data_IF_712321099109
#
_entry.id   IF_712321099109
#
_cell.length_a   1.000
_cell.length_b   1.000
_cell.length_c   1.000
_cell.angle_alpha   90.00
_cell.angle_beta   90.00
_cell.angle_gamma   90.00
#
_symmetry.space_group_name_H-M   'P 1'
#
loop_
_entity.id
_entity.type
_entity.pdbx_description
1 polymer ?
#
# COMPACT_ATOMS: atom_id res chain seq x y z
N UNK A 1 3.67 9.69 18.61
CA UNK A 1 2.77 9.27 18.25
C UNK A 1 2.22 7.77 19.18
N UNK A 2 1.26 7.68 19.58
CA UNK A 2 0.38 6.38 20.27
C UNK A 2 0.64 5.57 19.14
N UNK A 3 1.50 4.01 20.02
CA UNK A 3 1.94 3.42 19.23
C UNK A 3 1.72 1.68 19.95
N UNK A 4 0.88 2.18 21.47
CA UNK A 4 0.21 1.13 22.05
C UNK A 4 -0.99 1.22 22.83
N UNK A 5 -2.07 0.54 22.38
CA UNK A 5 -3.29 0.49 21.95
C UNK A 5 -3.88 -0.59 23.18
N UNK A 6 -5.02 -0.75 23.65
CA UNK A 6 -5.81 -1.08 24.43
C UNK A 6 -7.08 -1.25 23.41
N UNK A 7 -7.88 -2.60 23.41
CA UNK A 7 -8.73 -2.93 22.07
C UNK A 7 -9.88 -2.79 23.25
N UNK A 8 -10.90 -2.38 22.13
CA UNK A 8 -12.64 -2.21 22.87
C UNK A 8 -13.06 -2.56 21.40
N UNK A 9 -13.28 -4.15 21.58
CA UNK A 9 -14.03 -5.10 20.30
C UNK A 9 -15.38 -4.99 20.67
N UNK A 10 -16.26 -4.63 19.30
CA UNK A 10 -17.57 -4.87 19.51
C UNK A 10 -18.12 -6.04 18.45
N UNK A 11 -18.79 -7.01 18.54
CA UNK A 11 -19.40 -7.98 17.82
C UNK A 11 -20.87 -6.97 17.14
N UNK A 12 -21.22 -6.60 16.14
CA UNK A 12 -22.50 -6.86 15.57
C UNK A 12 -23.20 -7.79 14.71
N UNK A 13 -24.46 -8.60 15.53
CA UNK A 13 -24.46 -9.84 15.42
C UNK A 13 -25.88 -9.46 14.53
N UNK A 14 -26.27 -10.55 13.57
CA UNK A 14 -27.35 -10.99 12.71
C UNK A 14 -28.94 -10.00 13.31
N UNK A 15 -29.46 -9.21 12.65
CA UNK A 15 -30.72 -8.87 13.00
C UNK A 15 -31.44 -8.11 11.87
N UNK A 16 -32.04 -7.48 12.05
CA UNK A 16 -32.97 -6.63 11.08
C UNK A 16 -33.79 -5.63 11.37
N UNK A 17 -34.22 -4.27 10.21
CA UNK A 17 -34.84 -3.49 10.62
C UNK A 17 -35.73 -3.11 11.67
N UNK A 18 -36.81 -3.98 12.15
CA UNK A 18 -37.53 -3.95 12.90
C UNK A 18 -37.00 -4.22 14.51
N UNK A 19 -36.30 -5.30 14.45
CA UNK A 19 -35.91 -5.59 15.96
C UNK A 19 -34.69 -4.64 15.80
N UNK A 20 -34.15 -4.36 14.79
CA UNK A 20 -32.50 -3.84 15.60
C UNK A 20 -31.64 -5.32 15.36
N UNK A 21 -30.11 -4.50 15.52
CA UNK A 21 -28.96 -5.60 15.07
C UNK A 21 -28.67 -5.95 17.13
N UNK A 22 -28.43 -6.88 17.25
CA UNK A 22 -27.73 -7.11 18.46
C UNK A 22 -25.93 -7.07 18.38
N UNK A 23 -25.80 -5.87 19.36
CA UNK A 23 -24.35 -5.30 19.91
C UNK A 23 -24.05 -6.13 21.16
N UNK A 24 -22.75 -7.01 21.24
CA UNK A 24 -22.04 -6.62 22.07
C UNK A 24 -20.81 -6.84 22.22
N UNK A 25 -20.17 -5.86 23.46
CA UNK A 25 -18.91 -5.65 23.90
C UNK A 25 -18.36 -6.90 24.21
N UNK A 26 -17.15 -7.82 23.43
CA UNK A 26 -16.54 -8.80 23.80
C UNK A 26 -15.38 -8.81 24.46
N UNK A 27 -14.63 -7.32 24.14
CA UNK A 27 -13.57 -7.22 24.65
C UNK A 27 -13.71 -5.66 25.27
N UNK A 28 -13.07 -5.71 26.62
CA UNK A 28 -12.70 -4.32 26.38
C UNK A 28 -12.21 -3.72 28.03
N UNK A 29 -11.10 -2.61 28.28
CA UNK A 29 -10.87 -2.17 29.69
C UNK A 29 -12.25 -2.05 31.01
N UNK A 30 -13.25 -2.11 30.21
CA UNK A 30 -14.44 -1.60 31.11
C UNK A 30 -14.98 -3.19 31.54
N UNK A 31 -14.67 -3.97 30.50
CA UNK A 31 -15.60 -5.11 30.73
C UNK A 31 -16.60 -5.36 29.47
N UNK A 32 -17.08 -6.08 29.39
CA UNK A 32 -18.24 -6.56 28.52
C UNK A 32 -19.56 -6.16 28.63
N UNK A 33 -20.52 -5.69 27.44
CA UNK A 33 -21.70 -5.24 27.82
C UNK A 33 -22.70 -5.60 26.83
N UNK A 34 -23.76 -5.68 26.33
CA UNK A 34 -24.83 -5.82 25.46
C UNK A 34 -25.89 -4.56 25.12
N UNK A 35 -26.20 -4.43 23.59
CA UNK A 35 -27.23 -3.25 24.00
C UNK A 35 -27.61 -4.12 22.04
N UNK A 36 -28.35 -3.17 21.65
CA UNK A 36 -29.28 -3.45 20.53
C UNK A 36 -28.80 -2.24 19.52
N UNK A 37 -28.32 -2.20 18.21
CA UNK A 37 -27.98 -1.21 17.44
C UNK A 37 -29.27 -1.11 16.87
N UNK A 38 -30.31 0.43 16.57
CA UNK A 38 -31.28 0.47 15.52
C UNK A 38 -30.57 2.02 15.06
N UNK A 39 -30.67 1.42 13.35
CA UNK A 39 -30.33 2.49 12.40
C UNK A 39 -31.45 3.39 11.69
N UNK A 40 -30.93 4.33 11.64
CA UNK A 40 -32.18 5.02 10.83
C UNK A 40 -33.06 4.85 9.42
N UNK A 41 -32.07 4.18 9.00
CA UNK A 41 -32.73 3.62 7.62
C UNK A 41 -32.03 2.32 7.57
N UNK A 42 -32.23 1.31 6.15
CA UNK A 42 -31.76 0.34 6.03
C UNK A 42 -30.26 0.25 5.79
N UNK A 43 -29.33 -0.46 5.63
CA UNK A 43 -28.12 -0.34 5.56
C UNK A 43 -27.58 -0.07 4.00
N UNK A 44 -28.39 -0.87 3.54
CA UNK A 44 -27.93 -0.29 2.48
C UNK A 44 -28.51 0.93 1.79
N UNK A 45 -29.85 1.52 2.30
CA UNK A 45 -29.61 3.12 2.18
C UNK A 45 -28.87 3.91 2.58
N UNK A 46 -28.30 3.49 4.10
CA UNK A 46 -26.95 3.92 4.39
C UNK A 46 -26.12 4.24 4.00
N UNK A 47 -25.59 2.99 3.05
CA UNK A 47 -23.95 2.67 2.47
C UNK A 47 -24.58 3.56 0.99
N UNK A 48 -25.83 4.22 0.30
CA UNK A 48 -26.11 4.55 -0.93
C UNK A 48 -26.24 6.30 -0.59
N UNK A 49 -26.91 6.40 0.79
CA UNK A 49 -26.50 7.85 1.65
C UNK A 49 -25.01 8.47 1.36
N UNK A 50 -24.07 7.31 1.82
CA UNK A 50 -22.69 7.99 1.90
C UNK A 50 -22.29 8.15 0.75
N UNK A 51 -22.82 7.78 -0.28
CA UNK A 51 -21.75 8.40 -1.66
C UNK A 51 -22.20 9.84 -1.99
N UNK A 52 -21.39 10.66 -2.27
CA UNK A 52 -21.38 11.83 -3.01
C UNK A 52 -21.91 12.88 -1.64
N UNK A 53 -21.55 12.62 -0.41
CA UNK A 53 -21.65 13.40 0.92
C UNK A 53 -20.31 14.70 0.38
N UNK A 54 -20.84 15.71 1.32
CA UNK A 54 -19.51 16.91 1.01
C UNK A 54 -19.18 16.26 2.68
N UNK A 55 -18.03 17.22 2.86
CA UNK A 55 -17.36 17.06 4.18
C UNK A 55 -18.39 17.29 5.82
N UNK A 56 -19.21 18.63 5.40
CA UNK A 56 -20.53 18.60 6.41
C UNK A 56 -21.50 17.54 6.77
N UNK A 57 -21.87 17.12 5.01
CA UNK A 57 -22.90 15.69 4.97
C UNK A 57 -22.40 14.63 5.79
N UNK A 58 -20.99 14.55 5.47
CA UNK A 58 -20.00 13.58 6.09
C UNK A 58 -20.10 13.33 7.55
N UNK A 59 -19.99 14.54 7.99
CA UNK A 59 -20.08 14.79 9.44
C UNK A 59 -21.31 14.55 10.57
N UNK A 60 -22.31 14.88 10.05
CA UNK A 60 -23.69 14.45 10.12
C UNK A 60 -23.90 13.25 9.88
N UNK A 61 -23.64 12.97 8.83
CA UNK A 61 -23.73 10.82 8.83
C UNK A 61 -22.88 10.20 9.87
N UNK A 62 -21.89 10.62 10.27
CA UNK A 62 -20.52 10.34 10.93
C UNK A 62 -21.52 10.16 12.35
N UNK A 63 -21.96 11.36 12.69
CA UNK A 63 -22.55 11.26 13.90
C UNK A 63 -23.35 10.30 14.31
N UNK A 64 -24.51 10.51 13.23
CA UNK A 64 -25.58 9.45 13.22
C UNK A 64 -25.57 7.74 13.54
N UNK A 65 -24.21 7.42 12.78
CA UNK A 65 -23.37 6.30 13.13
C UNK A 65 -23.06 6.31 14.56
N UNK A 66 -22.10 7.39 15.39
CA UNK A 66 -21.47 7.61 16.37
C UNK A 66 -22.62 7.32 17.48
N UNK A 67 -23.46 7.87 17.29
CA UNK A 67 -25.29 7.60 18.48
C UNK A 67 -25.64 6.61 18.40
N UNK A 68 -25.76 5.81 17.09
CA UNK A 68 -26.42 4.70 17.35
C UNK A 68 -25.50 3.56 17.92
N UNK A 69 -24.39 3.60 17.44
CA UNK A 69 -23.05 2.97 18.13
C UNK A 69 -22.67 2.58 19.16
N UNK A 70 -22.36 3.76 19.63
CA UNK A 70 -21.52 4.37 20.54
C UNK A 70 -22.06 5.81 21.57
N UNK A 71 -22.65 6.12 21.48
CA UNK A 71 -23.49 7.06 21.76
C UNK A 71 -24.37 7.04 22.87
N UNK A 72 -25.58 7.12 23.75
CA UNK A 72 -26.33 7.07 24.61
C UNK A 72 -26.38 5.69 24.89
N UNK A 73 -26.04 4.50 24.86
CA UNK A 73 -26.34 3.70 25.70
C UNK A 73 -25.47 2.64 26.19
N UNK A 74 -25.44 1.20 26.51
CA UNK A 74 -24.76 0.75 27.41
C UNK A 74 -23.38 0.35 27.10
N UNK A 75 -23.35 0.29 25.76
CA UNK A 75 -22.27 -0.17 24.54
C UNK A 75 -21.27 0.99 24.62
N UNK A 76 -21.96 2.42 24.61
CA UNK A 76 -21.33 3.75 24.56
C UNK A 76 -20.69 4.03 26.08
N UNK A 77 -21.84 4.01 27.00
CA UNK A 77 -20.99 3.95 28.59
C UNK A 77 -19.73 3.22 28.45
N UNK A 78 -19.84 1.54 28.07
CA UNK A 78 -18.65 0.57 27.88
C UNK A 78 -17.60 1.55 27.16
N UNK A 79 -17.78 2.15 26.34
CA UNK A 79 -16.58 2.84 25.59
C UNK A 79 -16.27 3.78 26.39
N UNK A 80 -17.24 5.06 26.21
CA UNK A 80 -16.34 6.27 27.01
C UNK A 80 -15.87 6.10 28.28
N UNK A 81 -15.96 5.15 29.16
CA UNK A 81 -15.25 4.32 30.31
C UNK A 81 -14.07 3.71 29.89
N UNK A 82 -13.69 2.86 28.92
CA UNK A 82 -12.63 1.97 28.46
C UNK A 82 -11.62 3.14 28.00
N UNK A 83 -12.26 4.25 27.48
CA UNK A 83 -11.61 5.40 26.73
C UNK A 83 -10.88 6.66 27.77
N UNK A 84 -11.67 6.22 28.94
CA UNK A 84 -11.28 6.70 30.02
C UNK A 84 -9.80 6.49 30.85
N UNK A 85 -9.96 4.79 30.73
CA UNK A 85 -8.76 3.77 30.82
C UNK A 85 -7.67 3.62 30.16
N UNK A 86 -7.39 4.38 28.92
CA UNK A 86 -6.65 3.82 27.83
C UNK A 86 -5.97 5.14 28.08
N UNK A 87 -6.48 6.50 28.50
CA UNK A 87 -6.18 7.90 28.53
C UNK A 87 -5.54 8.25 29.72
N UNK A 88 -5.83 7.32 30.92
CA UNK A 88 -5.43 7.59 32.04
C UNK A 88 -4.06 6.54 31.82
N UNK A 89 -4.05 5.68 31.17
CA UNK A 89 -2.71 4.74 30.83
C UNK A 89 -1.70 5.28 29.65
N UNK A 90 -1.88 6.64 29.21
CA UNK A 90 -1.54 7.05 28.14
C UNK A 90 -1.48 6.24 26.70
N UNK A 91 -1.64 5.12 26.77
CA UNK A 91 -2.31 4.57 25.51
C UNK A 91 -3.65 5.18 24.56
N UNK A 92 -3.88 4.75 22.90
CA UNK A 92 -4.69 4.42 22.39
C UNK A 92 -6.06 3.25 22.91
N UNK A 93 -7.29 3.75 22.44
CA UNK A 93 -8.54 2.80 22.13
C UNK A 93 -8.71 2.08 20.99
N UNK A 94 -8.10 1.17 21.14
CA UNK A 94 -8.37 0.43 18.86
C UNK A 94 -9.59 0.01 19.20
N UNK A 95 -10.22 0.88 18.12
CA UNK A 95 -12.12 -0.12 18.17
C UNK A 95 -12.14 -0.91 16.82
N UNK A 96 -12.20 -1.81 17.24
CA UNK A 96 -12.43 -3.33 15.95
C UNK A 96 -13.80 -3.94 16.27
N UNK A 97 -14.42 -3.60 14.73
CA UNK A 97 -15.99 -4.03 14.58
C UNK A 97 -15.76 -5.16 13.96
N UNK A 98 -16.49 -6.51 14.66
CA UNK A 98 -16.65 -7.80 14.35
C UNK A 98 -17.75 -7.44 13.86
N UNK A 99 -18.29 -7.45 12.54
CA UNK A 99 -19.34 -7.76 11.59
C UNK A 99 -20.31 -9.13 11.33
N UNK A 100 -21.29 -9.62 12.03
CA UNK A 100 -21.35 -11.18 11.93
C UNK A 100 -22.81 -10.46 10.82
N UNK A 101 -23.72 -10.06 10.79
CA UNK A 101 -24.56 -9.73 9.63
C UNK A 101 -24.32 -9.02 7.80
N UNK A 102 -23.70 -9.97 7.32
CA UNK A 102 -23.18 -8.80 5.94
C UNK A 102 -23.45 -8.07 5.64
N UNK A 103 -25.10 -7.34 6.09
CA UNK A 103 -25.73 -6.47 5.37
C UNK A 103 -25.29 -5.32 6.27
N UNK A 104 -24.92 -5.51 7.45
CA UNK A 104 -23.99 -4.05 8.09
C UNK A 104 -22.84 -4.28 7.38
N UNK A 105 -22.30 -4.66 6.56
CA UNK A 105 -20.55 -4.65 5.84
C UNK A 105 -20.93 -3.63 5.54
N UNK A 106 -21.55 -3.31 4.28
CA UNK A 106 -22.10 -2.61 3.30
C UNK A 106 -21.91 -0.94 4.01
N UNK A 107 -21.95 -0.18 5.32
CA UNK A 107 -22.09 0.68 5.88
C UNK A 107 -20.49 1.42 6.16
N UNK A 108 -20.62 2.42 5.59
CA UNK A 108 -18.76 3.19 5.94
C UNK A 108 -18.95 3.40 7.11
N UNK A 109 -18.55 2.74 8.11
CA UNK A 109 -18.36 2.53 9.34
C UNK A 109 -16.91 4.05 9.82
N UNK A 110 -16.06 3.57 8.76
CA UNK A 110 -14.91 4.68 8.42
C UNK A 110 -15.37 6.27 9.03
N UNK A 111 -16.40 6.59 8.58
CA UNK A 111 -17.25 8.12 8.40
C UNK A 111 -17.74 7.91 10.60
N UNK A 112 -17.24 7.20 11.01
CA UNK A 112 -18.37 7.47 12.21
C UNK A 112 -17.03 8.74 12.79
N UNK A 113 -18.39 9.65 13.41
CA UNK A 113 -17.79 10.90 13.60
C UNK A 113 -17.77 11.19 14.84
N UNK A 114 -17.12 11.70 15.60
CA UNK A 114 -17.07 12.06 17.27
C UNK A 114 -16.99 13.38 17.41
N UNK A 115 -18.21 14.03 18.23
CA UNK A 115 -18.55 15.53 18.12
C UNK A 115 -17.63 15.94 19.37
N UNK A 116 -17.28 14.92 20.34
CA UNK A 116 -16.18 15.57 21.78
C UNK A 116 -14.93 15.44 21.16
N UNK A 117 -14.14 15.24 20.19
CA UNK A 117 -12.73 15.43 19.69
C UNK A 117 -12.77 16.19 17.97
N UNK A 118 -13.91 16.48 17.54
CA UNK A 118 -14.50 17.06 16.23
C UNK A 118 -13.83 16.23 15.18
N UNK A 119 -13.67 15.21 15.26
CA UNK A 119 -12.70 14.14 14.29
C UNK A 119 -13.21 12.81 13.94
N UNK A 120 -13.01 12.47 12.81
CA UNK A 120 -13.18 11.09 12.21
C UNK A 120 -12.67 10.51 13.23
N UNK A 121 -13.31 9.36 13.51
CA UNK A 121 -12.52 8.24 14.49
C UNK A 121 -11.37 7.16 13.18
N UNK A 122 -12.30 7.35 11.97
CA UNK A 122 -10.92 6.54 11.37
C UNK A 122 -9.14 7.59 10.78
N UNK A 123 -10.04 8.77 11.03
CA UNK A 123 -8.29 9.58 10.96
C UNK A 123 -7.77 9.70 12.40
N UNK A 124 -8.06 9.09 13.27
CA UNK A 124 -7.67 9.46 14.62
C UNK A 124 -6.49 7.95 15.48
N UNK A 125 -5.22 8.58 15.26
CA UNK A 125 -4.33 7.59 15.91
C UNK A 125 -4.59 7.29 17.41
N UNK A 126 -5.48 7.80 18.18
CA UNK A 126 -6.16 7.81 19.63
C UNK A 126 -7.09 6.66 19.50
N UNK A 127 -7.90 6.54 18.69
CA UNK A 127 -9.47 5.87 18.78
C UNK A 127 -9.41 5.30 16.96
N UNK A 128 -8.59 4.37 16.71
CA UNK A 128 -8.03 4.00 15.20
C UNK A 128 -9.44 2.69 15.04
N UNK A 129 -10.53 3.05 14.27
CA UNK A 129 -11.43 1.85 13.49
C UNK A 129 -10.70 1.07 12.53
N UNK A 130 -11.18 -0.60 12.74
CA UNK A 130 -10.77 -1.15 11.82
C UNK A 130 -12.36 -2.05 11.90
N UNK A 131 -12.08 -3.15 11.04
CA UNK A 131 -13.03 -4.85 10.67
C UNK A 131 -12.28 -5.83 10.95
N UNK A 132 -12.89 -6.60 11.99
CA UNK A 132 -12.07 -7.61 12.08
C UNK A 132 -13.07 -9.15 11.64
N UNK A 133 -12.80 -10.12 11.14
CA UNK A 133 -13.46 -10.89 10.89
C UNK A 133 -13.03 -12.51 11.49
N UNK A 134 -14.04 -12.99 11.69
CA UNK A 134 -14.18 -14.06 12.81
C UNK A 134 -12.93 -15.17 11.95
N UNK A 135 -12.28 -15.75 13.05
CA UNK A 135 -11.07 -16.58 12.85
C UNK A 135 -10.45 -17.21 13.20
N UNK A 136 -10.62 -18.53 12.96
CA UNK A 136 -10.76 -19.85 14.19
C UNK A 136 -8.99 -19.73 14.36
N UNK A 137 -7.58 -19.38 13.86
CA UNK A 137 -6.43 -19.45 14.51
C UNK A 137 -5.97 -18.05 14.37
N UNK A 138 -5.06 -17.79 15.17
CA UNK A 138 -4.30 -16.43 15.08
C UNK A 138 -3.41 -16.75 14.35
N UNK A 139 -2.86 -15.94 13.97
CA UNK A 139 -1.38 -15.48 12.43
C UNK A 139 -0.68 -15.21 13.46
N UNK A 140 0.52 -15.54 12.99
CA UNK A 140 1.86 -15.12 13.50
C UNK A 140 2.57 -14.08 12.50
N UNK A 141 3.06 -13.02 12.53
CA UNK A 141 3.63 -11.82 11.77
C UNK A 141 5.29 -12.92 10.65
N UNK A 142 4.71 -12.04 9.37
CA UNK A 142 6.17 -13.09 8.90
C UNK A 142 7.35 -12.02 8.91
N UNK A 143 8.51 -12.77 9.21
CA UNK A 143 9.67 -12.25 9.29
C UNK A 143 9.97 -12.08 7.65
N UNK A 144 10.31 -10.97 7.49
CA UNK A 144 10.35 -10.69 6.02
C UNK A 144 11.86 -9.23 6.29
N UNK A 145 13.02 -10.29 5.37
CA UNK A 145 14.06 -9.15 5.39
C UNK A 145 14.08 -8.66 3.81
N UNK A 146 13.73 -7.27 3.54
CA UNK A 146 13.72 -6.64 2.35
C UNK A 146 14.34 -7.26 0.90
N UNK A 147 13.65 -7.18 0.25
CA UNK A 147 12.42 -6.31 0.10
C UNK A 147 11.15 -7.12 0.33
N UNK A 148 10.32 -6.18 0.59
CA UNK A 148 8.56 -6.81 0.67
C UNK A 148 8.06 -6.68 -1.00
N UNK A 149 7.94 -7.92 -1.40
CA UNK A 149 7.87 -8.57 -2.61
C UNK A 149 6.08 -8.46 -2.43
N UNK A 150 5.90 -7.54 -3.74
CA UNK A 150 4.75 -7.46 -3.87
C UNK A 150 4.13 -8.02 -5.12
N UNK A 151 3.16 -8.68 -5.73
CA UNK A 151 2.63 -9.33 -6.53
C UNK A 151 1.13 -8.26 -7.61
N UNK A 152 1.55 -7.59 -8.30
CA UNK A 152 0.38 -6.69 -9.05
C UNK A 152 -0.37 -7.71 -10.19
N UNK A 153 -1.56 -7.62 -10.25
CA UNK A 153 -2.36 -8.13 -11.33
C UNK A 153 -3.11 -6.56 -11.81
N UNK A 154 -3.13 -6.17 -12.57
CA UNK A 154 -4.29 -4.93 -13.16
C UNK A 154 -4.78 -5.65 -14.40
N UNK A 155 -5.83 -5.95 -14.61
CA UNK A 155 -6.65 -6.60 -15.61
C UNK A 155 -7.97 -5.48 -15.71
N UNK A 156 -8.68 -5.57 -16.96
CA UNK A 156 -9.58 -4.67 -17.29
C UNK A 156 -10.24 -5.55 -18.65
N UNK A 157 -10.69 -6.23 -18.92
CA UNK A 157 -12.00 -7.23 -20.06
C UNK A 157 -12.66 -6.30 -20.57
N UNK A 158 -13.34 -5.34 -20.16
CA UNK A 158 -14.25 -4.79 -20.04
C UNK A 158 -13.82 -3.07 -21.09
N UNK A 159 -12.19 -2.60 -20.80
CA UNK A 159 -11.87 -1.91 -21.64
C UNK A 159 -12.40 -0.17 -20.74
N UNK A 160 -12.99 -0.06 -20.02
CA UNK A 160 -13.65 0.97 -19.25
C UNK A 160 -12.16 1.98 -18.18
N UNK A 161 -11.11 1.03 -17.96
CA UNK A 161 -10.06 1.51 -17.25
C UNK A 161 -8.61 1.30 -17.68
N UNK A 162 -8.24 2.56 -17.51
CA UNK A 162 -7.25 3.03 -18.10
C UNK A 162 -6.02 2.46 -17.23
N UNK A 163 -5.83 1.00 -17.73
CA UNK A 163 -4.61 0.18 -16.61
C UNK A 163 -3.56 0.86 -16.59
N UNK A 164 -2.64 1.23 -17.70
CA UNK A 164 -1.38 1.96 -18.06
C UNK A 164 -1.27 3.29 -17.12
N UNK A 165 -2.03 3.74 -16.62
CA UNK A 165 -2.49 5.07 -15.94
C UNK A 165 -2.28 4.40 -14.12
N UNK A 166 -3.37 3.71 -13.95
CA UNK A 166 -3.64 2.20 -12.91
C UNK A 166 -2.11 1.89 -12.64
N UNK A 167 -0.95 1.19 -13.56
CA UNK A 167 0.02 0.91 -12.97
C UNK A 167 1.13 2.08 -12.44
N UNK A 168 0.97 2.86 -13.45
CA UNK A 168 2.08 4.45 -13.24
C UNK A 168 1.74 4.66 -11.78
N UNK A 169 0.49 4.49 -11.28
CA UNK A 169 0.39 5.26 -9.92
C UNK A 169 0.57 4.27 -9.22
N UNK A 170 0.47 2.86 -9.07
CA UNK A 170 1.01 1.99 -8.20
C UNK A 170 2.64 2.15 -7.85
N UNK A 171 2.99 2.46 -9.37
CA UNK A 171 4.49 2.15 -9.42
C UNK A 171 5.11 3.44 -8.76
N UNK A 172 4.37 4.32 -8.93
CA UNK A 172 5.48 5.68 -8.92
C UNK A 172 5.23 6.22 -7.09
N UNK A 173 3.73 5.22 -6.42
CA UNK A 173 3.87 5.40 -5.43
C UNK A 173 4.84 4.37 -4.38
N UNK A 174 5.22 3.32 -5.44
CA UNK A 174 6.17 2.96 -4.72
C UNK A 174 7.89 2.88 -5.43
N UNK A 175 7.84 3.93 -5.73
CA UNK A 175 9.13 4.06 -6.41
C UNK A 175 10.27 4.67 -5.55
N UNK A 176 9.70 5.70 -4.72
CA UNK A 176 10.97 5.40 -3.18
C UNK A 176 11.41 3.96 -2.14
N UNK A 177 10.45 3.27 -1.88
CA UNK A 177 10.44 2.10 -1.66
C UNK A 177 12.05 0.91 -2.38
N UNK A 178 11.38 0.70 -3.82
CA UNK A 178 11.78 -0.18 -4.71
C UNK A 178 12.81 0.45 -4.88
N UNK A 179 13.73 1.93 -5.04
CA UNK A 179 15.00 2.78 -5.06
C UNK A 179 15.63 2.33 -3.80
N UNK A 180 14.85 2.47 -2.47
CA UNK A 180 15.84 1.77 -1.56
C UNK A 180 15.97 0.33 -1.27
N UNK A 181 15.65 -0.42 -1.80
CA UNK A 181 15.82 -1.84 -1.60
C UNK A 181 14.79 -2.46 -0.70
N UNK A 182 13.59 -1.69 -0.13
CA UNK A 182 12.30 -2.05 0.53
C UNK A 182 11.91 -2.55 0.11
N UNK A 183 11.16 -2.65 -1.18
CA UNK A 183 9.79 -3.20 -2.19
C UNK A 183 10.29 -3.56 -3.21
N UNK A 184 9.44 -5.00 -3.65
CA UNK A 184 9.99 -4.88 -5.22
C UNK A 184 8.25 -5.55 -5.61
N UNK A 185 7.87 -4.71 -7.05
CA UNK A 185 6.75 -4.85 -7.25
C UNK A 185 7.23 -5.56 -8.92
N UNK A 186 5.96 -6.69 -9.36
CA UNK A 186 6.01 -7.14 -9.84
C UNK A 186 4.47 -7.60 -10.74
N UNK A 187 4.37 -7.06 -11.62
CA UNK A 187 3.01 -6.92 -12.49
C UNK A 187 3.02 -8.46 -13.12
N UNK A 188 1.90 -9.13 -13.09
CA UNK A 188 1.45 -10.29 -13.91
C UNK A 188 1.71 -9.68 -15.17
N UNK A 189 1.46 -10.77 -16.20
CA UNK A 189 1.92 -10.39 -17.96
C UNK A 189 0.06 -10.70 -18.21
N UNK A 190 -0.59 -11.95 -17.62
CA UNK A 190 -1.73 -12.28 -17.73
C UNK A 190 -2.87 -11.75 -16.74
N UNK A 191 -3.90 -12.15 -17.24
CA UNK A 191 -5.31 -11.71 -16.50
C UNK A 191 -6.22 -12.23 -16.10
N UNK A 192 -5.78 -13.97 -16.15
CA UNK A 192 -6.58 -14.99 -15.77
C UNK A 192 -6.79 -15.65 -14.19
N UNK A 193 -7.01 -16.23 -13.70
CA UNK A 193 -7.37 -17.01 -12.75
C UNK A 193 -5.83 -18.00 -12.90
N UNK A 194 -5.89 -19.01 -13.82
CA UNK A 194 -4.53 -19.60 -14.43
C UNK A 194 -2.77 -19.14 -13.98
N UNK A 195 -2.93 -17.43 -14.56
CA UNK A 195 -1.92 -16.65 -14.37
C UNK A 195 -1.33 -16.38 -12.61
N UNK A 196 -2.61 -16.30 -12.03
CA UNK A 196 -2.56 -15.91 -10.47
C UNK A 196 -1.71 -17.30 -9.88
N UNK A 197 -2.59 -18.41 -10.27
CA UNK A 197 -2.48 -19.62 -9.85
C UNK A 197 -1.03 -19.72 -10.42
N UNK A 198 -0.15 -19.74 -11.53
CA UNK A 198 1.14 -20.36 -11.68
C UNK A 198 2.16 -19.05 -11.18
N UNK A 199 1.95 -17.94 -11.23
CA UNK A 199 2.81 -16.79 -9.97
C UNK A 199 2.77 -16.98 -9.01
N UNK A 200 1.70 -17.64 -7.85
CA UNK A 200 1.48 -17.81 -6.57
C UNK A 200 2.40 -19.54 -6.33
N UNK A 201 3.07 -20.24 -7.52
CA UNK A 201 3.85 -21.93 -7.22
C UNK A 201 4.80 -20.92 -6.91
N UNK A 202 5.47 -22.05 -5.86
CA UNK A 202 6.25 -21.71 -5.53
C UNK A 202 8.36 -21.81 -6.38
N UNK A 203 8.34 -21.62 -7.26
CA UNK A 203 9.17 -21.62 -8.02
C UNK A 203 9.27 -19.87 -8.23
N UNK A 204 8.53 -19.06 -7.91
CA UNK A 204 8.76 -17.67 -8.35
C UNK A 204 9.19 -17.04 -6.96
N UNK A 205 9.88 -17.78 -5.92
CA UNK A 205 9.70 -17.08 -4.66
C UNK A 205 8.11 -16.55 -4.09
N UNK A 206 8.89 -16.10 -2.30
CA UNK A 206 7.88 -15.66 -1.47
C UNK A 206 7.18 -14.50 -2.00
N UNK A 207 5.76 -14.52 -2.38
CA UNK A 207 4.88 -13.20 -2.59
C UNK A 207 4.30 -12.43 -1.03
N UNK A 208 4.66 -11.55 -0.72
CA UNK A 208 4.06 -11.16 0.90
C UNK A 208 2.44 -10.59 0.66
N UNK A 209 2.26 -9.43 -0.61
CA UNK A 209 1.29 -8.85 -1.17
C UNK A 209 0.70 -9.27 -2.47
N UNK A 210 -0.16 -9.55 -2.24
CA UNK A 210 -1.15 -9.38 -3.69
C UNK A 210 -1.93 -7.74 -4.22
N UNK A 211 -1.57 -7.28 -4.75
CA UNK A 211 -2.32 -6.27 -5.31
C UNK A 211 -2.83 -6.08 -6.58
N UNK A 212 -4.49 -6.29 -6.53
CA UNK A 212 -5.13 -6.18 -7.38
C UNK A 212 -5.88 -5.03 -8.02
N UNK A 213 -6.25 -4.69 -9.05
CA UNK A 213 -6.62 -3.63 -9.54
C UNK A 213 -7.35 -4.16 -10.93
N UNK A 214 -8.60 -3.79 -10.85
CA UNK A 214 -9.72 -4.03 -11.59
C UNK A 214 -10.80 -3.72 -11.25
N UNK A 215 -11.95 -4.49 -11.75
CA UNK A 215 -13.56 -4.35 -11.64
C UNK A 215 -13.97 -5.42 -10.25
N UNK A 216 -15.11 -5.15 -9.02
CA UNK A 216 -15.00 -5.64 -7.76
C UNK A 216 -16.78 -6.23 -8.19
N UNK A 217 -17.39 -7.38 -7.73
CA UNK A 217 -18.87 -7.60 -8.10
C UNK A 217 -19.21 -7.75 -6.53
N UNK A 218 -20.43 -7.72 -5.94
CA UNK A 218 -20.86 -8.38 -4.82
C UNK A 218 -22.42 -8.14 -5.08
N UNK A 219 -22.40 -9.95 -4.97
CA UNK A 219 -24.06 -10.20 -4.63
C UNK A 219 -24.58 -9.97 -3.42
N UNK A 220 -25.67 -9.72 -3.55
CA UNK A 220 -26.13 -9.84 -2.20
C UNK A 220 -27.30 -11.21 -2.02
N UNK A 221 -27.52 -11.43 -2.56
CA UNK A 221 -28.28 -12.81 -2.65
C UNK A 221 -27.61 -13.73 -1.95
N UNK A 222 -26.35 -13.92 -1.87
CA UNK A 222 -25.36 -14.61 -2.36
C UNK A 222 -24.26 -14.53 -0.78
N UNK A 223 -24.37 -13.27 -0.54
CA UNK A 223 -23.71 -12.66 0.11
C UNK A 223 -22.26 -12.58 -0.14
N UNK A 224 -21.65 -13.11 -1.43
CA UNK A 224 -20.72 -13.36 -2.12
C UNK A 224 -19.93 -11.94 -2.82
N UNK A 225 -18.89 -12.14 -2.57
CA UNK A 225 -17.93 -10.82 -3.50
C UNK A 225 -17.12 -11.13 -4.34
N UNK A 226 -16.73 -10.70 -6.01
CA UNK A 226 -15.83 -11.50 -7.05
C UNK A 226 -15.53 -10.28 -7.39
N UNK A 227 -14.14 -11.05 -8.55
CA UNK A 227 -13.06 -9.97 -8.45
C UNK A 227 -13.82 -10.00 -10.11
N UNK A 228 -13.26 -9.03 -11.13
CA UNK A 228 -13.77 -9.19 -12.47
C UNK A 228 -12.09 -9.92 -13.22
N UNK A 229 -11.82 -11.10 -14.08
CA UNK A 229 -10.39 -11.43 -14.77
C UNK A 229 -10.83 -11.59 -16.14
N UNK A 230 -9.78 -11.87 -16.93
CA UNK A 230 -10.15 -12.30 -18.52
C UNK A 230 -10.44 -13.80 -18.28
N UNK A 231 -11.16 -14.07 -18.91
CA UNK A 231 -11.44 -15.56 -19.13
C UNK A 231 -10.40 -15.81 -20.58
N UNK A 232 -10.29 -17.58 -20.72
CA UNK A 232 -9.27 -17.75 -21.59
C UNK A 232 -9.16 -17.18 -22.82
N UNK A 233 -10.53 -17.19 -23.34
CA UNK A 233 -10.82 -16.49 -25.04
C UNK A 233 -10.94 -14.77 -24.90
N UNK A 234 -10.69 -14.32 -23.82
CA UNK A 234 -10.80 -12.70 -23.92
C UNK A 234 -11.64 -12.63 -23.27
N UNK A 235 -12.95 -12.95 -22.75
CA UNK A 235 -13.92 -12.46 -22.53
C UNK A 235 -14.28 -11.95 -20.84
N UNK A 236 -15.12 -11.00 -20.34
CA UNK A 236 -14.79 -11.08 -19.05
C UNK A 236 -15.27 -12.34 -18.25
N UNK A 237 -14.86 -12.81 -16.89
CA UNK A 237 -14.39 -14.16 -16.50
C UNK A 237 -14.91 -13.80 -14.44
N UNK A 238 -16.32 -13.87 -13.67
CA UNK A 238 -16.17 -13.41 -12.67
C UNK A 238 -15.63 -14.82 -11.71
N UNK A 239 -14.47 -14.30 -11.20
CA UNK A 239 -13.89 -15.67 -9.93
C UNK A 239 -14.31 -14.51 -8.37
N UNK A 240 -15.51 -15.59 -7.77
CA UNK A 240 -15.73 -15.23 -6.88
C UNK A 240 -14.71 -15.11 -5.42
N UNK A 241 -14.77 -14.37 -4.43
CA UNK A 241 -13.75 -14.63 -3.11
C UNK A 241 -13.23 -15.43 -2.87
N UNK A 242 -14.39 -16.21 -2.70
CA UNK A 242 -14.27 -18.32 -2.44
C UNK A 242 -13.19 -18.74 -3.01
N UNK A 243 -13.09 -18.44 -4.57
CA UNK A 243 -12.21 -19.52 -5.48
C UNK A 243 -10.97 -18.71 -5.30
N UNK A 244 -10.96 -17.19 -5.69
CA UNK A 244 -10.03 -16.54 -5.37
C UNK A 244 -8.56 -16.51 -3.73
N UNK A 245 -9.24 -16.58 -2.78
CA UNK A 245 -9.02 -16.50 -1.34
C UNK A 245 -8.81 -18.04 -1.38
N UNK A 246 -9.48 -19.27 -1.92
CA UNK A 246 -8.35 -20.27 -2.19
C UNK A 246 -7.09 -20.30 -3.13
N UNK A 247 -6.80 -19.59 -4.00
CA UNK A 247 -5.54 -19.66 -4.79
C UNK A 247 -4.68 -19.08 -4.00
N UNK A 248 -5.18 -17.74 -2.87
CA UNK A 248 -4.51 -16.96 -2.72
C UNK A 248 -3.96 -17.44 -1.15
N UNK A 249 -4.46 -18.08 -0.35
CA UNK A 249 -4.19 -18.92 1.18
C UNK A 249 -3.78 -19.95 1.04
N UNK A 250 -3.14 -20.34 0.08
CA UNK A 250 -2.33 -21.73 -0.52
C UNK A 250 -0.74 -21.10 -0.29
N UNK A 251 -0.50 -19.73 -0.51
CA UNK A 251 0.63 -19.18 -0.47
C UNK A 251 1.14 -19.09 0.94
N UNK A 252 1.92 -19.67 1.35
CA UNK A 252 2.17 -19.73 2.47
C UNK A 252 2.73 -18.15 3.45
N UNK A 253 3.66 -17.33 2.34
CA UNK A 253 4.25 -16.05 3.04
C UNK A 253 3.44 -14.78 2.40
N UNK A 254 1.83 -14.86 1.76
CA UNK A 254 1.15 -14.27 1.45
C UNK A 254 0.37 -13.35 2.97
N UNK A 255 0.68 -12.23 3.64
CA UNK A 255 0.13 -11.89 4.64
C UNK A 255 -1.28 -10.54 4.09
N UNK A 256 -1.04 -10.06 2.92
CA UNK A 256 -1.61 -8.59 2.47
C UNK A 256 -2.26 -9.05 1.23
N UNK A 257 -3.31 -9.18 0.90
CA UNK A 257 -4.36 -8.46 -0.23
C UNK A 257 -5.09 -7.37 -0.34
N UNK A 258 -4.29 -6.46 -1.56
CA UNK A 258 -5.08 -4.81 -1.53
C UNK A 258 -6.14 -5.17 -2.94
N UNK A 259 -7.31 -4.97 -2.68
CA UNK A 259 -8.71 -4.67 -3.75
C UNK A 259 -8.45 -3.65 -3.91
N UNK A 260 -7.94 -2.68 -5.15
CA UNK A 260 -8.17 -1.81 -5.45
C UNK A 260 -9.17 -1.61 -6.51
N UNK A 261 -10.48 -0.75 -6.30
CA UNK A 261 -11.90 -0.41 -6.76
C UNK A 261 -10.82 1.05 -7.90
N UNK A 262 -11.83 1.03 -9.08
CA UNK A 262 -11.41 2.01 -10.38
C UNK A 262 -11.50 3.46 -10.27
N UNK A 263 -10.57 4.15 -10.69
CA UNK A 263 -10.70 5.63 -11.08
C UNK A 263 -11.66 5.76 -12.06
N UNK A 264 -13.12 5.29 -12.37
CA UNK A 264 -13.99 5.75 -13.10
C UNK A 264 -15.40 5.78 -12.80
N UNK A 265 -15.59 7.28 -13.33
CA UNK A 265 -16.49 7.66 -12.49
C UNK A 265 -18.15 6.98 -13.15
N UNK A 266 -18.24 5.69 -13.47
CA UNK A 266 -19.22 4.73 -13.78
C UNK A 266 -18.97 3.76 -12.47
N UNK A 267 -18.84 3.83 -11.47
CA UNK A 267 -19.44 2.57 -10.08
C UNK A 267 -21.02 2.95 -9.69
N UNK A 268 -21.33 1.42 -9.99
CA UNK A 268 -22.39 0.91 -9.57
C UNK A 268 -22.40 0.44 -8.05
N UNK A 269 -23.46 0.74 -7.32
CA UNK A 269 -23.51 -0.13 -5.95
C UNK A 269 -23.31 -1.23 -5.53
N UNK A 270 -23.08 -2.36 -6.83
CA UNK A 270 -22.46 -3.56 -6.98
C UNK A 270 -21.22 -3.51 -7.05
N UNK A 271 -20.20 -2.73 -7.09
CA UNK A 271 -18.51 -2.59 -7.06
C UNK A 271 -18.24 -2.38 -5.78
N UNK A 272 -18.62 -3.13 -4.68
CA UNK A 272 -18.36 -2.98 -3.17
C UNK A 272 -17.24 -4.49 -2.99
N UNK A 273 -16.25 -4.20 -2.84
CA UNK A 273 -15.29 -5.15 -2.61
C UNK A 273 -15.54 -5.28 -0.89
N UNK A 274 -15.84 -4.40 -0.06
CA UNK A 274 -15.88 -4.71 0.88
C UNK A 274 -16.63 -6.27 1.30
N UNK A 275 -17.34 -6.77 0.32
CA UNK A 275 -18.11 -8.15 0.37
C UNK A 275 -16.91 -8.97 0.16
N UNK A 276 -16.35 -8.62 -0.90
CA UNK A 276 -15.72 -9.72 -1.11
C UNK A 276 -14.05 -9.89 0.06
N UNK A 277 -13.93 -8.71 0.76
CA UNK A 277 -13.09 -8.61 1.64
C UNK A 277 -13.18 -9.71 2.53
N UNK A 278 -14.46 -9.67 3.33
CA UNK A 278 -14.93 -10.63 4.55
C UNK A 278 -14.69 -11.90 4.27
N UNK A 279 -15.07 -12.35 2.78
CA UNK A 279 -15.27 -13.78 2.29
C UNK A 279 -13.26 -14.18 2.36
N UNK A 280 -12.19 -13.53 1.43
CA UNK A 280 -11.43 -13.90 1.63
C UNK A 280 -10.36 -13.94 3.08
N UNK A 281 -11.26 -13.41 3.42
CA UNK A 281 -10.18 -13.34 5.25
C UNK A 281 -11.19 -14.88 6.02
N UNK A 282 -12.46 -14.90 5.80
CA UNK A 282 -13.18 -16.35 6.04
C UNK A 282 -12.48 -17.36 5.40
N UNK A 283 -12.02 -17.02 4.06
CA UNK A 283 -11.01 -18.18 3.68
C UNK A 283 -9.72 -18.48 3.58
N UNK A 284 -8.96 -17.93 4.71
CA UNK A 284 -7.58 -17.54 4.94
C UNK A 284 -6.37 -16.53 4.35
N UNK A 285 -7.15 -15.88 3.81
CA UNK A 285 -6.36 -14.22 3.85
C UNK A 285 -6.21 -14.00 5.02
N UNK A 286 -4.71 -13.71 5.26
CA UNK A 286 -4.76 -12.80 6.64
C UNK A 286 -4.94 -11.06 6.85
N UNK A 287 -5.14 -10.98 5.61
CA UNK A 287 -5.40 -9.58 5.72
C UNK A 287 -5.93 -9.16 4.20
N UNK A 288 -7.04 -8.32 4.28
CA UNK A 288 -7.27 -7.56 3.37
C UNK A 288 -7.77 -6.34 3.16
N UNK A 289 -7.10 -5.40 2.21
CA UNK A 289 -7.75 -4.18 2.21
C UNK A 289 -8.67 -4.18 1.22
N UNK A 290 -9.70 -3.14 1.05
CA UNK A 290 -10.47 -3.21 0.17
C UNK A 290 -11.35 -2.20 -0.18
N UNK A 291 -11.62 -1.04 -1.05
CA UNK A 291 -11.81 -0.56 -1.84
C UNK A 291 -13.98 -0.33 -1.78
N UNK A 292 -14.40 0.53 -0.53
CA UNK A 292 -15.81 0.26 -0.53
C UNK A 292 -16.69 1.32 -1.20
N UNK A 293 -15.68 2.57 -2.04
CA UNK A 293 -16.32 3.71 -2.78
C UNK A 293 -15.45 4.14 -3.83
N UNK A 294 -15.76 4.51 -5.35
CA UNK A 294 -14.56 4.91 -6.18
C UNK A 294 -13.40 6.05 -5.19
N UNK A 295 -12.40 6.00 -5.73
CA UNK A 295 -11.23 6.97 -5.15
C UNK A 295 -10.78 7.40 -6.56
N UNK A 296 -10.61 9.18 -6.48
CA UNK A 296 -9.56 9.36 -7.25
C UNK A 296 -8.51 9.53 -7.30
N UNK A 297 -7.92 9.44 -8.57
CA UNK A 297 -6.57 8.97 -8.64
C UNK A 297 -5.55 10.10 -7.95
N UNK A 298 -5.36 11.00 -7.53
CA UNK A 298 -4.77 11.57 -6.62
C UNK A 298 -4.74 10.65 -5.50
N UNK A 299 -6.18 10.90 -4.94
CA UNK A 299 -6.53 10.43 -2.98
C UNK A 299 -5.74 8.39 -3.33
N UNK A 300 -5.92 7.96 -4.37
CA UNK A 300 -5.44 6.48 -4.37
C UNK A 300 -3.97 6.46 -4.78
N UNK A 301 -3.40 7.47 -5.25
CA UNK A 301 -2.08 7.49 -5.56
C UNK A 301 -1.43 7.68 -3.70
N UNK A 302 -1.71 8.63 -3.29
CA UNK A 302 -1.80 9.53 -2.32
C UNK A 302 -1.54 8.30 -0.90
N UNK A 303 -2.78 7.54 -0.98
CA UNK A 303 -2.94 6.17 -0.37
C UNK A 303 -2.36 5.52 -0.10
N UNK A 304 -1.90 4.73 -1.30
CA UNK A 304 -0.99 3.30 -2.04
C UNK A 304 0.26 4.18 -1.13
N UNK A 305 0.92 5.41 -1.47
CA UNK A 305 1.97 5.60 -1.11
C UNK A 305 2.15 5.72 0.17
N UNK A 306 1.45 5.97 0.98
CA UNK A 306 2.05 6.45 2.36
C UNK A 306 1.44 5.41 3.15
N UNK A 307 1.13 4.23 3.02
CA UNK A 307 -0.01 2.90 3.38
C UNK A 307 1.63 1.91 2.74
N UNK A 308 2.17 1.98 1.85
CA UNK A 308 3.51 0.91 1.57
C UNK A 308 4.62 1.31 2.48
N UNK A 309 4.76 2.80 2.62
CA UNK A 309 5.63 3.11 3.22
C UNK A 309 5.56 2.88 4.67
N UNK A 310 4.46 3.22 5.19
CA UNK A 310 4.09 3.06 6.39
C UNK A 310 4.36 1.09 6.69
N UNK A 311 4.25 0.69 6.00
CA UNK A 311 4.01 -1.09 6.26
C UNK A 311 5.83 -1.47 6.06
N UNK A 312 6.50 -0.77 5.02
CA UNK A 312 7.81 -0.90 4.90
C UNK A 312 8.46 -0.65 6.46
N UNK A 313 8.36 0.34 7.60
CA UNK A 313 8.41 1.14 7.94
C UNK A 313 8.53 0.05 9.14
N UNK A 314 7.60 -0.82 9.03
CA UNK A 314 7.09 -1.91 9.95
C UNK A 314 5.78 -1.95 10.89
N UNK A 315 5.08 -0.75 10.63
CA UNK A 315 4.00 -0.42 11.35
C UNK A 315 2.71 -1.22 11.38
N UNK A 316 2.40 -1.74 12.25
CA UNK A 316 0.83 -2.68 12.23
C UNK A 316 -0.18 -2.07 11.17
N UNK A 317 -0.89 -2.86 10.41
CA UNK A 317 -1.91 -2.57 9.65
C UNK A 317 -2.73 -1.26 9.94
N UNK A 318 -3.23 -1.46 10.65
CA UNK A 318 -3.96 -0.45 11.50
C UNK A 318 -3.66 0.79 11.78
N UNK A 319 -2.38 1.25 12.09
CA UNK A 319 -1.43 2.64 11.65
C UNK A 319 -0.87 2.89 10.68
N UNK A 320 -0.61 1.79 9.57
CA UNK A 320 -0.29 2.71 8.28
C UNK A 320 -1.80 2.78 8.05
N UNK A 321 -2.98 2.10 7.56
CA UNK A 321 -3.48 2.46 7.80
C UNK A 321 -4.67 4.02 7.63
N UNK A 322 -4.11 4.18 9.18
CA UNK A 322 -4.47 5.64 9.38
C UNK A 322 -4.04 6.39 9.00
N UNK A 323 -2.64 6.70 8.96
CA UNK A 323 -1.56 7.30 8.26
C UNK A 323 -1.92 7.50 6.87
N UNK A 324 -2.08 6.52 5.76
CA UNK A 324 -2.95 6.59 4.59
C UNK A 324 -4.02 7.58 4.52
N UNK A 325 -4.81 7.64 5.52
CA UNK A 325 -6.05 8.08 5.41
C UNK A 325 -5.81 9.69 5.92
N UNK A 326 -5.11 9.90 6.79
CA UNK A 326 -5.14 11.22 7.04
C UNK A 326 -3.66 11.91 5.68
N UNK A 327 -2.92 11.19 5.07
CA UNK A 327 -2.51 11.82 4.09
C UNK A 327 -3.44 11.69 2.86
N UNK A 328 -4.38 10.96 2.86
CA UNK A 328 -5.37 11.39 1.94
C UNK A 328 -6.47 12.47 2.08
N UNK A 329 -6.87 12.44 3.36
CA UNK A 329 -7.92 13.56 3.92
C UNK A 329 -7.50 14.85 3.45
N UNK A 330 -5.69 15.23 3.00
CA UNK A 330 -5.03 16.37 2.92
C UNK A 330 -5.57 17.08 1.66
N UNK A 331 -5.93 16.11 0.80
CA UNK A 331 -6.87 16.40 -0.58
C UNK A 331 -7.99 16.64 -0.69
N UNK A 332 -8.88 16.65 -1.61
CA UNK A 332 -10.56 17.46 -1.69
C UNK A 332 -10.93 15.89 -1.47
N UNK A 333 -12.26 15.88 -0.09
CA UNK A 333 -13.05 14.68 -0.82
C UNK A 333 -13.43 14.17 0.80
N UNK A 334 -13.72 12.91 -0.19
CA UNK A 334 -14.26 11.79 1.27
C UNK A 334 -13.16 10.36 0.69
N UNK A 335 -12.71 10.83 -0.13
CA UNK A 335 -12.01 8.89 -0.95
C UNK A 335 -10.70 8.63 0.25
N UNK A 336 -10.49 9.10 1.29
CA UNK A 336 -9.69 8.73 2.72
C UNK A 336 -10.72 7.84 3.76
N UNK A 337 -11.76 7.58 3.01
CA UNK A 337 -12.83 6.81 3.98
C UNK A 337 -12.90 5.37 3.22
N UNK A 338 -12.61 5.85 1.60
CA UNK A 338 -13.14 3.94 0.87
C UNK A 338 -11.96 3.19 0.97
N UNK A 339 -10.92 3.10 2.11
CA UNK A 339 -9.77 1.94 2.21
C UNK A 339 -10.59 1.19 3.63
N UNK A 340 -11.28 0.01 3.23
CA UNK A 340 -11.29 -0.77 4.52
C UNK A 340 -10.75 -1.66 4.59
N UNK A 341 -10.23 -2.09 6.13
CA UNK A 341 -9.43 -3.31 6.23
C UNK A 341 -9.95 -4.94 7.02
N UNK A 342 -10.31 -5.85 6.73
CA UNK A 342 -10.53 -7.16 7.24
C UNK A 342 -9.05 -7.70 7.46
N UNK A 343 -9.19 -7.46 9.17
CA UNK A 343 -8.07 -8.41 9.65
C UNK A 343 -8.12 -9.61 10.52
N UNK A 344 -7.35 -10.84 10.57
CA UNK A 344 -7.38 -12.19 11.08
C UNK A 344 -6.15 -11.70 12.11
N UNK A 345 -5.49 -10.94 12.05
CA UNK A 345 -4.45 -10.98 13.09
C UNK A 345 -4.91 -9.96 14.31
N UNK A 346 -4.30 -10.70 16.05
CA UNK A 346 -5.11 -9.99 16.80
C UNK A 346 -4.53 -8.87 16.97
N UNK A 347 -3.15 -8.75 16.70
CA UNK A 347 -2.51 -7.74 16.99
C UNK A 347 -2.15 -6.50 15.48
N UNK A 348 -2.81 -6.53 14.93
CA UNK A 348 -2.54 -6.01 13.17
C UNK A 348 -1.14 -6.24 12.59
N UNK A 349 -0.23 -6.89 13.57
CA UNK A 349 1.22 -6.58 12.74
C UNK A 349 1.73 -8.13 11.74
N UNK A 350 1.57 -7.59 10.33
CA UNK A 350 1.44 -8.53 9.24
C UNK A 350 3.06 -8.91 9.18
N UNK A 351 4.12 -7.91 9.14
CA UNK A 351 5.60 -8.20 8.75
C UNK A 351 6.05 -7.62 10.02
N UNK A 352 7.31 -8.32 10.22
CA UNK A 352 8.35 -8.41 11.14
C UNK A 352 9.36 -7.80 10.33
N UNK A 353 9.54 -6.64 9.38
CA UNK A 353 10.48 -6.33 9.07
C UNK A 353 11.90 -5.87 9.79
N UNK A 354 12.51 -7.07 9.21
CA UNK A 354 14.16 -7.02 9.94
C UNK A 354 14.89 -5.73 9.31
N UNK A 355 15.62 -5.06 9.76
CA UNK A 355 16.34 -4.34 9.29
C UNK A 355 17.56 -4.55 8.67
N UNK A 356 17.79 -5.01 7.06
CA UNK A 356 18.89 -5.49 6.48
C UNK A 356 20.12 -5.00 7.65
N UNK A 357 21.14 -6.03 7.86
CA UNK A 357 22.10 -5.72 8.22
C UNK A 357 22.47 -4.65 8.04
N UNK A 358 22.52 -3.43 9.07
CA UNK A 358 23.68 -2.30 8.25
C UNK A 358 25.12 -3.17 8.28
N UNK A 359 25.58 -3.18 6.88
CA UNK A 359 26.88 -3.71 7.09
C UNK A 359 28.19 -3.24 8.33
N UNK A 360 28.20 -4.37 8.75
CA UNK A 360 28.44 -3.66 10.46
C UNK A 360 29.78 -3.72 9.95
N UNK A 361 31.02 -2.25 9.29
CA UNK A 361 32.14 -1.56 9.41
C UNK A 361 32.36 -2.27 10.96
N UNK A 362 33.18 -2.55 11.37
CA UNK A 362 34.15 -2.75 12.36
C UNK A 362 34.30 -2.03 13.02
N UNK A 363 34.30 -1.54 14.37
CA UNK A 363 34.34 -0.41 15.08
C UNK A 363 35.45 0.52 14.85
N UNK A 364 35.57 1.36 14.56
CA UNK A 364 36.40 2.62 14.53
C UNK A 364 36.86 2.55 15.79
N UNK A 365 38.48 2.68 16.51
CA UNK A 365 38.56 3.53 17.49
C UNK A 365 39.09 4.85 17.29
N UNK A 366 38.91 5.56 18.17
CA UNK A 366 39.23 7.03 18.04
C UNK A 366 40.68 7.36 17.32
N UNK A 367 40.61 8.50 16.88
CA UNK A 367 41.33 9.04 15.46
C UNK A 367 42.90 9.27 15.70
N UNK A 368 43.81 8.58 15.47
CA UNK A 368 45.06 8.91 15.21
C UNK A 368 45.35 9.44 13.61
N UNK A 369 45.51 10.55 13.58
CA UNK A 369 46.09 10.82 11.93
C UNK A 369 47.54 10.65 11.96
N UNK A 370 48.24 10.11 10.85
CA UNK A 370 47.93 10.66 9.12
C UNK A 370 47.77 9.58 7.93
N UNK A 371 47.44 10.47 6.95
CA UNK A 371 47.61 9.62 5.47
C UNK A 371 46.79 9.03 4.73
N UNK A 372 46.59 9.44 3.47
CA UNK A 372 45.50 8.70 2.94
C UNK A 372 45.69 8.23 1.22
N UNK A 373 45.15 7.09 1.31
CA UNK A 373 44.64 6.53 -0.30
C UNK A 373 43.76 5.46 -0.67
N UNK A 374 42.05 6.14 -0.86
CA UNK A 374 41.77 6.69 -2.57
C UNK A 374 40.19 5.87 -3.18
N UNK A 375 39.26 6.73 -2.88
CA UNK A 375 38.39 5.91 -3.67
C UNK A 375 37.70 7.27 -4.38
N UNK A 376 38.39 7.05 -5.40
CA UNK A 376 37.85 7.97 -6.74
C UNK A 376 36.49 7.86 -7.23
N UNK A 377 35.82 9.43 -6.32
CA UNK A 377 34.51 9.94 -6.52
C UNK A 377 35.36 11.33 -7.42
N UNK A 378 34.95 11.93 -8.38
CA UNK A 378 35.10 12.91 -9.45
C UNK A 378 34.64 14.31 -8.34
N UNK A 379 35.79 14.92 -8.34
CA UNK A 379 35.63 16.32 -7.74
C UNK A 379 34.37 17.02 -8.57
N UNK A 380 33.48 17.79 -7.97
CA UNK A 380 32.27 18.42 -8.62
C UNK A 380 32.83 19.01 -10.27
N UNK A 381 34.02 19.66 -10.25
CA UNK A 381 34.47 20.18 -11.51
C UNK A 381 35.03 19.20 -12.20
N UNK A 382 35.54 17.80 -12.11
CA UNK A 382 35.87 16.76 -12.57
C UNK A 382 34.03 16.31 -12.97
N UNK A 383 33.50 16.12 -12.74
CA UNK A 383 31.84 16.07 -12.85
C UNK A 383 31.40 16.15 -13.93
N UNK A 384 31.41 18.27 -13.81
CA UNK A 384 30.77 18.88 -14.83
C UNK A 384 31.82 18.51 -15.91
N UNK A 385 33.34 18.72 -16.08
CA UNK A 385 34.03 19.26 -17.32
C UNK A 385 34.03 17.46 -18.13
N UNK A 386 33.34 16.31 -17.17
CA UNK A 386 33.16 15.23 -17.69
C UNK A 386 31.57 14.83 -18.67
N UNK A 387 30.90 15.64 -18.14
CA UNK A 387 29.52 15.29 -18.16
C UNK A 387 29.53 16.39 -19.74
N UNK A 388 29.86 17.86 -19.73
CA UNK A 388 29.88 18.28 -20.78
C UNK A 388 30.53 17.42 -21.80
N UNK A 389 31.91 16.89 -22.04
CA UNK A 389 32.50 16.16 -22.92
C UNK A 389 31.84 15.15 -23.39
N UNK A 390 31.16 14.43 -22.47
CA UNK A 390 29.80 13.35 -23.26
C UNK A 390 28.67 13.64 -23.94
N UNK A 391 28.30 15.12 -23.99
CA UNK A 391 27.24 15.74 -24.23
C UNK A 391 27.45 16.11 -25.39
N UNK A 392 29.02 16.74 -25.57
CA UNK A 392 29.43 17.24 -27.34
C UNK A 392 29.86 16.07 -27.68
N UNK A 393 30.20 14.80 -27.06
CA UNK A 393 30.99 13.73 -28.12
C UNK A 393 30.09 12.77 -28.50
N UNK A 394 28.57 12.39 -27.88
CA UNK A 394 27.38 11.50 -28.25
C UNK A 394 26.54 11.97 -28.30
N UNK A 395 25.26 11.82 -29.63
CA UNK A 395 23.81 11.24 -29.30
C UNK A 395 23.60 10.83 -28.20
N UNK A 396 22.23 10.53 -27.89
CA UNK A 396 21.83 9.83 -27.38
C UNK A 396 21.89 8.33 -27.64
N UNK A 397 21.58 8.20 -29.15
CA UNK A 397 21.38 6.57 -29.62
C UNK A 397 23.27 6.49 -29.64
N UNK A 398 23.94 7.13 -29.96
CA UNK A 398 25.45 6.68 -30.11
C UNK A 398 25.76 6.53 -28.42
N UNK A 399 25.44 7.41 -27.18
CA UNK A 399 25.54 6.92 -25.90
C UNK A 399 24.99 5.81 -25.52
N UNK A 400 24.08 5.52 -25.92
CA UNK A 400 23.40 4.01 -25.63
C UNK A 400 24.04 2.77 -26.48
N UNK A 401 24.42 3.20 -27.56
CA UNK A 401 25.69 2.20 -27.90
C UNK A 401 26.94 2.03 -27.37
N UNK A 402 27.45 3.41 -26.91
CA UNK A 402 28.53 3.12 -26.45
C UNK A 402 28.72 2.54 -25.06
N UNK A 403 27.66 2.42 -24.38
CA UNK A 403 27.36 1.78 -22.88
C UNK A 403 27.41 0.45 -23.16
N UNK A 404 26.66 0.08 -24.22
CA UNK A 404 25.95 -1.52 -24.51
C UNK A 404 27.39 -2.09 -24.92
N UNK A 405 28.13 -2.01 -25.58
CA UNK A 405 29.59 -1.80 -26.57
C UNK A 405 30.44 -1.97 -25.29
N UNK A 406 30.71 -0.69 -24.62
CA UNK A 406 32.04 -0.86 -23.95
C UNK A 406 31.92 -1.16 -22.37
N UNK A 407 30.52 -1.14 -21.60
CA UNK A 407 30.45 -1.40 -20.60
C UNK A 407 29.20 -2.57 -20.44
N UNK A 408 28.94 -3.60 -21.45
CA UNK A 408 28.02 -4.43 -21.43
C UNK A 408 26.35 -3.81 -20.50
N UNK A 409 25.96 -2.60 -20.66
CA UNK A 409 25.16 -2.08 -19.99
C UNK A 409 23.65 -1.75 -21.17
N UNK A 410 22.66 -1.54 -20.27
CA UNK A 410 21.76 -1.01 -21.32
C UNK A 410 21.47 0.64 -21.00
N UNK A 411 21.62 1.48 -21.52
CA UNK A 411 21.61 2.92 -20.61
C UNK A 411 20.17 2.92 -20.33
N UNK A 412 19.18 2.64 -21.24
CA UNK A 412 17.83 3.00 -20.68
C UNK A 412 17.46 2.29 -19.50
N UNK A 413 18.55 1.14 -19.01
CA UNK A 413 18.02 0.47 -17.36
C UNK A 413 18.29 1.64 -16.49
N UNK A 414 19.60 2.26 -16.86
CA UNK A 414 20.63 2.86 -16.22
C UNK A 414 19.54 4.52 -15.89
N UNK A 415 19.21 4.78 -16.70
CA UNK A 415 18.23 6.25 -17.18
C UNK A 415 17.49 6.21 -18.26
N UNK A 416 16.64 6.10 -17.77
CA UNK A 416 14.81 5.82 -18.66
C UNK A 416 14.76 6.89 -19.42
N UNK A 417 14.49 8.17 -18.97
CA UNK A 417 13.54 9.24 -19.10
C UNK A 417 14.57 10.60 -19.06
N UNK A 418 14.12 11.41 -20.20
CA UNK A 418 14.69 12.91 -19.88
C UNK A 418 15.98 13.32 -21.19
N UNK A 419 16.07 14.43 -20.68
CA UNK A 419 16.93 15.16 -21.87
C UNK A 419 18.19 14.01 -21.72
N UNK A 420 18.90 14.65 -22.76
CA UNK A 420 20.22 13.89 -22.79
C UNK A 420 21.65 14.52 -21.97
N UNK A 421 20.98 15.65 -21.40
CA UNK A 421 21.82 16.23 -19.99
C UNK A 421 21.81 15.33 -18.80
N UNK A 422 20.33 14.98 -18.59
CA UNK A 422 19.89 14.16 -17.33
C UNK A 422 20.39 12.73 -17.49
N UNK A 423 20.18 12.20 -18.82
CA UNK A 423 20.48 11.03 -19.03
C UNK A 423 21.98 10.34 -18.96
N UNK A 424 22.96 11.67 -19.12
CA UNK A 424 24.31 11.55 -19.15
C UNK A 424 24.62 11.77 -17.48
N UNK A 425 24.10 12.41 -16.93
CA UNK A 425 23.92 12.66 -15.37
C UNK A 425 23.58 11.76 -14.40
N UNK A 426 22.59 10.81 -14.66
CA UNK A 426 22.52 9.64 -14.62
C UNK A 426 23.38 8.54 -14.59
N UNK A 427 24.31 8.42 -15.81
CA UNK A 427 25.35 7.58 -16.32
C UNK A 427 26.10 7.75 -15.35
N UNK A 428 26.90 8.92 -15.44
CA UNK A 428 28.11 9.27 -14.11
C UNK A 428 27.69 8.44 -13.22
N UNK A 429 26.65 9.10 -12.70
CA UNK A 429 26.52 9.27 -11.08
C UNK A 429 26.26 7.45 -11.06
N UNK A 430 25.45 6.67 -11.57
CA UNK A 430 25.83 5.17 -11.73
C UNK A 430 26.81 4.81 -12.00
N UNK A 431 27.93 4.87 -12.80
CA UNK A 431 29.27 4.42 -13.08
C UNK A 431 30.46 4.97 -11.70
N UNK A 432 29.93 5.91 -10.77
CA UNK A 432 30.57 5.99 -9.43
C UNK A 432 29.70 5.28 -8.61
N UNK A 433 28.88 5.10 -8.69
CA UNK A 433 28.16 4.06 -7.61
C UNK A 433 28.48 2.78 -7.58
N UNK A 434 28.93 2.58 -9.03
CA UNK A 434 28.99 0.81 -9.21
C UNK A 434 30.86 0.47 -9.34
N UNK A 435 31.36 1.57 -9.13
CA UNK A 435 32.58 2.06 -9.22
C UNK A 435 33.23 1.76 -10.97
N UNK A 436 32.17 1.66 -11.77
CA UNK A 436 32.37 1.63 -12.89
C UNK A 436 33.09 2.87 -13.88
N UNK A 437 33.13 4.09 -13.28
CA UNK A 437 34.00 5.49 -13.76
C UNK A 437 34.94 5.06 -14.62
N UNK A 438 36.02 4.25 -14.09
CA UNK A 438 37.00 4.30 -15.18
C UNK A 438 36.69 3.38 -16.32
N UNK A 439 35.54 2.35 -16.55
CA UNK A 439 35.27 1.77 -17.50
C UNK A 439 34.66 2.48 -18.62
N UNK A 440 33.73 3.39 -18.11
CA UNK A 440 33.00 4.70 -18.63
C UNK A 440 33.81 5.55 -19.33
N UNK A 441 34.88 6.46 -18.81
CA UNK A 441 35.92 7.08 -18.86
C UNK A 441 36.59 6.28 -20.28
N UNK A 442 37.07 5.31 -20.10
CA UNK A 442 38.24 4.83 -21.26
C UNK A 442 36.97 4.42 -22.49
N UNK A 443 35.64 3.86 -22.23
CA UNK A 443 34.97 3.31 -23.21
C UNK A 443 34.45 4.48 -24.00
N UNK A 444 34.07 5.75 -23.36
CA UNK A 444 33.92 6.95 -23.95
C UNK A 444 35.35 7.62 -24.80
N UNK A 445 36.36 7.88 -24.34
CA UNK A 445 37.56 7.99 -24.86
C UNK A 445 38.19 7.07 -25.76
N UNK A 446 37.83 5.74 -25.92
CA UNK A 446 38.06 4.41 -26.81
C UNK A 446 36.94 4.98 -28.61
N UNK A 447 35.66 4.93 -28.02
CA UNK A 447 34.68 5.01 -29.12
C UNK A 447 34.63 6.46 -29.57
N UNK A 448 35.74 7.74 -29.11
CA UNK A 448 35.78 8.85 -29.87
C UNK A 448 37.18 9.50 -29.61
N UNK A 449 37.88 8.64 -30.59
CA UNK A 449 39.82 9.29 -30.20
C UNK A 449 39.84 10.67 -30.58
N UNK A 450 39.21 11.14 -31.43
CA UNK A 450 39.49 12.30 -32.21
C UNK A 450 38.38 13.65 -31.24
N UNK A 451 37.67 13.53 -29.96
CA UNK A 451 37.12 14.33 -29.08
C UNK A 451 37.95 14.93 -28.20
N UNK A 452 38.24 16.47 -28.53
CA UNK A 452 39.43 17.18 -27.47
C UNK A 452 39.25 17.02 -25.96
N UNK A 453 38.04 17.31 -25.80
CA UNK A 453 37.26 17.11 -24.66
C UNK A 453 37.68 15.94 -23.65
N UNK A 454 36.90 15.18 -24.07
CA UNK A 454 37.35 13.48 -23.79
C UNK A 454 38.72 13.50 -23.31
N UNK A 455 39.49 13.49 -24.16
CA UNK A 455 40.93 13.75 -23.91
C UNK A 455 41.55 14.48 -23.31
N UNK A 456 41.38 15.66 -22.77
CA UNK A 456 41.27 16.96 -21.78
C UNK A 456 41.13 16.27 -20.39
N UNK A 457 39.81 15.50 -20.15
CA UNK A 457 39.32 14.58 -19.09
C UNK A 457 40.30 13.47 -18.82
N UNK A 458 40.46 13.04 -19.38
CA UNK A 458 40.85 11.42 -19.63
C UNK A 458 42.38 12.18 -18.95
N UNK A 459 43.25 12.74 -19.26
CA UNK A 459 44.24 13.75 -18.73
C UNK A 459 44.28 14.43 -18.06
N UNK A 460 43.48 14.98 -17.38
CA UNK A 460 43.16 15.58 -15.81
C UNK A 460 43.13 14.34 -14.83
N UNK A 461 42.09 13.35 -15.21
CA UNK A 461 41.38 12.68 -14.15
C UNK A 461 42.58 11.58 -14.12
N UNK A 462 43.93 11.28 -14.68
CA UNK A 462 44.86 10.42 -14.65
C UNK A 462 46.06 11.31 -13.80
N UNK A 463 45.93 12.59 -13.67
CA UNK A 463 46.82 13.47 -13.00
C UNK A 463 46.29 13.42 -11.55
N UNK A 464 45.60 13.31 -11.06
CA UNK A 464 44.85 13.37 -9.90
C UNK A 464 45.24 11.81 -8.85
N UNK A 465 46.07 12.21 -7.57
CA UNK A 465 46.70 11.57 -7.19
C UNK A 465 46.21 10.14 -6.70
#
# INVERSE_FOLDING_TARGET
MITDYLDFEVELGPGDAVAGWPVSVVQSPAGNERGMLRLSAAPDQLALAAQGLDGAGARRYGQELFDALLGHSPVGSSYTESLGVANALGKGLRVRLRIVDPALAVIPWELIFEQRFGEFMALSHETPLLRMAEAAQPMQPLAVTPPLRILGLAVDPTGEIDLDAERAAVENALAGLVLRGQAELVWLAGGTWRDIQRALRGSNGAWHVFHFVGHGFFDQTTGEGSVLLAGEDGRPELLDASRLGRLLAAHAALRLVVLSACHSAATTASDLYAGAAGTLVRRGVPAVIAMQFAVAAGAAREWSRTFYEALADGMALEGALTEARIAASMGSGLDWAAPVAYLRAPDGVLFNMATAPAQTSPAATPPSAPAPAGSAKLTGQQFGAFHRALLNAFSLDELRMMVRIELGENLDTIASTGSLSAITEALISWAERTGRLAALVQGASKTRPGNRELQAFVASWRKSP
#
